data_IF_642514498233
#
_entry.id   IF_642514498233
#
_cell.length_a   1.000
_cell.length_b   1.000
_cell.length_c   1.000
_cell.angle_alpha   90.00
_cell.angle_beta   90.00
_cell.angle_gamma   90.00
#
_symmetry.space_group_name_H-M   'P 1'
#
loop_
_entity.id
_entity.type
_entity.pdbx_description
1 polymer ?
#
# COMPACT_ATOMS: atom_id res chain seq x y z
N UNK A 1 6.37 16.93 31.85
CA UNK A 1 7.39 16.24 31.59
C UNK A 1 7.66 15.16 30.69
N UNK A 2 8.38 15.36 29.13
CA UNK A 2 8.69 14.15 28.69
C UNK A 2 8.42 12.59 28.20
N UNK A 3 7.41 12.64 27.69
CA UNK A 3 7.63 11.36 26.39
C UNK A 3 7.49 11.78 25.09
N UNK A 4 8.66 12.58 25.01
CA UNK A 4 8.79 12.35 23.16
C UNK A 4 9.49 10.99 23.02
N UNK A 5 8.61 9.71 22.46
CA UNK A 5 9.01 8.72 21.65
C UNK A 5 9.96 9.24 20.68
N UNK A 6 11.39 9.40 21.52
CA UNK A 6 12.92 9.87 20.92
C UNK A 6 12.80 8.80 19.83
N UNK A 7 12.88 9.86 18.26
CA UNK A 7 12.86 9.76 16.76
C UNK A 7 13.80 8.44 16.72
N UNK A 8 13.52 7.26 16.72
CA UNK A 8 14.11 5.94 16.24
C UNK A 8 14.68 6.10 14.71
N UNK A 9 14.21 6.99 14.14
CA UNK A 9 15.14 7.13 12.82
C UNK A 9 16.57 7.13 13.16
N UNK A 10 17.47 6.36 11.99
CA UNK A 10 18.99 7.01 11.90
C UNK A 10 18.88 7.18 10.46
N UNK A 11 19.66 8.65 9.90
CA UNK A 11 19.60 8.78 8.73
C UNK A 11 21.59 9.14 8.56
N UNK A 12 21.63 9.48 7.62
CA UNK A 12 23.04 9.89 7.42
C UNK A 12 23.49 10.78 8.54
N UNK A 13 25.17 10.67 8.67
CA UNK A 13 25.79 11.55 9.70
C UNK A 13 25.50 11.16 11.13
N UNK A 14 24.07 10.34 11.74
CA UNK A 14 24.01 9.92 13.02
C UNK A 14 25.07 9.13 13.28
N UNK A 15 25.47 9.30 14.67
CA UNK A 15 26.29 8.17 15.36
C UNK A 15 25.62 7.49 16.41
N UNK A 16 25.50 6.18 16.29
CA UNK A 16 25.06 5.19 17.56
C UNK A 16 25.25 3.79 17.62
N UNK A 17 25.09 3.25 18.59
CA UNK A 17 25.27 1.85 18.73
C UNK A 17 24.36 1.21 17.81
N UNK A 18 22.89 2.09 17.65
CA UNK A 18 22.33 1.18 16.96
C UNK A 18 22.23 1.27 15.81
N UNK A 19 23.70 1.86 14.81
CA UNK A 19 23.86 1.94 13.71
C UNK A 19 24.86 0.65 13.08
N UNK A 20 25.44 -0.04 14.16
CA UNK A 20 25.98 -0.99 14.60
C UNK A 20 25.12 -2.29 14.14
N UNK A 21 23.76 -2.52 15.15
CA UNK A 21 22.74 -3.08 15.01
C UNK A 21 22.00 -2.90 13.34
N UNK A 22 22.34 -1.93 13.07
CA UNK A 22 21.08 -1.56 11.46
C UNK A 22 22.40 -2.77 10.24
N UNK A 23 23.83 -2.13 10.26
CA UNK A 23 24.42 -2.97 9.83
C UNK A 23 24.52 -4.61 9.99
N UNK A 24 24.12 -4.95 10.83
CA UNK A 24 24.21 -6.32 11.46
C UNK A 24 22.80 -7.46 10.42
N UNK A 25 21.65 -6.06 10.43
CA UNK A 25 20.41 -6.28 10.35
C UNK A 25 20.62 -6.61 8.77
N UNK A 26 20.85 -5.56 8.23
CA UNK A 26 21.52 -5.66 6.53
C UNK A 26 22.06 -6.58 6.06
N UNK A 27 22.53 -6.83 6.53
CA UNK A 27 23.53 -8.10 6.25
C UNK A 27 22.70 -9.45 6.37
N UNK A 28 21.88 -9.27 7.32
CA UNK A 28 21.07 -10.68 7.37
C UNK A 28 20.27 -10.58 6.38
N UNK A 29 19.69 -9.62 6.29
CA UNK A 29 18.82 -9.19 5.24
C UNK A 29 19.35 -9.46 4.04
N UNK A 30 20.24 -9.88 3.43
CA UNK A 30 21.55 -10.23 2.12
C UNK A 30 22.13 -9.03 1.29
N UNK A 31 21.43 -8.09 2.24
CA UNK A 31 22.37 -6.83 1.31
C UNK A 31 24.34 -7.31 1.68
N UNK A 32 24.83 -7.24 1.01
CA UNK A 32 26.36 -7.40 0.46
C UNK A 32 26.66 -6.00 -0.27
N UNK A 33 27.53 -4.98 0.54
CA UNK A 33 27.91 -4.26 0.03
C UNK A 33 29.59 -3.94 0.65
N UNK A 34 30.54 -3.59 0.02
CA UNK A 34 32.09 -3.68 0.58
C UNK A 34 32.21 -2.58 1.94
N UNK A 35 32.84 -2.78 3.03
CA UNK A 35 32.85 -1.91 4.16
C UNK A 35 31.19 -1.44 5.28
N UNK A 36 30.07 -2.62 4.57
CA UNK A 36 29.51 -1.99 5.77
C UNK A 36 28.86 -3.17 6.86
N UNK A 37 29.97 -4.31 6.90
CA UNK A 37 30.51 -5.36 7.95
C UNK A 37 30.69 -4.05 9.37
N UNK A 38 30.20 -4.64 10.59
CA UNK A 38 31.10 -3.57 11.36
C UNK A 38 33.08 -3.64 11.84
N UNK A 39 33.13 -4.96 11.64
CA UNK A 39 34.38 -5.35 11.67
C UNK A 39 35.49 -4.66 10.14
N UNK A 40 34.49 -4.46 9.24
CA UNK A 40 35.11 -3.67 7.87
C UNK A 40 35.87 -1.85 8.32
N UNK A 41 35.10 -1.52 9.07
CA UNK A 41 35.33 -0.16 9.18
C UNK A 41 36.11 0.41 10.36
N UNK A 42 36.46 1.41 10.84
CA UNK A 42 37.25 1.99 11.68
C UNK A 42 36.13 2.37 13.02
N UNK A 43 35.08 2.93 12.89
CA UNK A 43 34.13 3.09 13.54
C UNK A 43 32.92 2.69 13.45
N UNK A 44 32.21 1.55 13.31
CA UNK A 44 30.63 1.16 12.95
C UNK A 44 29.66 1.71 13.63
N UNK A 45 29.57 2.98 14.52
CA UNK A 45 28.79 3.48 15.13
C UNK A 45 28.39 4.27 14.04
N UNK A 46 29.05 5.11 13.25
CA UNK A 46 28.95 6.27 12.25
C UNK A 46 27.77 5.41 11.10
N UNK A 47 26.71 6.10 10.74
CA UNK A 47 26.15 6.21 9.57
C UNK A 47 26.79 7.19 8.53
N UNK A 48 27.45 6.41 7.80
CA UNK A 48 28.26 6.47 6.67
C UNK A 48 27.42 6.60 5.49
N UNK A 49 28.43 6.61 3.74
CA UNK A 49 27.86 6.94 2.71
C UNK A 49 27.62 4.96 2.44
N UNK A 50 28.53 3.83 2.85
CA UNK A 50 27.76 2.78 3.11
C UNK A 50 27.01 2.38 3.38
N UNK A 51 26.13 2.94 5.04
CA UNK A 51 25.59 2.56 5.20
C UNK A 51 23.98 3.37 4.71
N UNK A 52 24.38 4.17 4.35
CA UNK A 52 23.18 4.98 3.65
C UNK A 52 22.62 4.42 1.60
N UNK A 53 24.19 3.76 1.32
CA UNK A 53 23.98 3.09 0.16
C UNK A 53 23.51 1.54 -0.01
N UNK A 54 23.66 0.87 1.43
CA UNK A 54 22.72 -0.15 1.32
C UNK A 54 21.44 -0.03 2.34
N UNK A 55 20.91 0.58 3.05
CA UNK A 55 19.68 1.22 3.26
C UNK A 55 18.89 1.74 1.86
N UNK A 56 19.53 2.48 1.04
CA UNK A 56 19.01 2.83 0.10
C UNK A 56 18.41 1.54 -1.05
N UNK A 57 19.30 0.46 -0.73
CA UNK A 57 19.53 -0.68 -1.73
C UNK A 57 18.52 -1.32 -1.01
N UNK A 58 18.38 -1.47 -0.03
CA UNK A 58 17.16 -2.84 1.25
C UNK A 58 15.90 -2.04 0.57
N UNK A 59 15.88 -0.59 0.73
CA UNK A 59 14.39 0.16 0.62
C UNK A 59 13.83 0.02 -0.57
N UNK A 60 14.98 -0.41 -1.78
CA UNK A 60 14.52 -0.44 -3.43
C UNK A 60 14.10 -1.79 -3.60
N UNK A 61 14.93 -2.79 -2.79
CA UNK A 61 14.84 -4.20 -2.86
C UNK A 61 13.47 -4.68 -2.63
N UNK A 62 13.05 -3.68 -1.21
CA UNK A 62 11.67 -4.31 -0.56
C UNK A 62 10.84 -3.24 -1.27
N UNK A 63 11.04 -2.41 -2.02
CA UNK A 63 9.89 -1.43 -2.41
C UNK A 63 9.40 -0.54 -1.58
N UNK A 64 10.50 -0.26 -0.43
CA UNK A 64 9.78 0.84 0.55
C UNK A 64 10.49 2.07 -0.23
N UNK A 65 9.90 3.07 0.25
CA UNK A 65 10.60 4.82 -0.48
C UNK A 65 11.98 4.83 0.19
N UNK A 66 12.97 5.05 -0.79
CA UNK A 66 14.16 5.17 -1.24
C UNK A 66 15.17 6.56 -0.66
N UNK A 67 14.45 6.72 0.59
CA UNK A 67 15.00 8.17 0.95
C UNK A 67 16.36 7.86 2.10
N UNK A 68 16.93 6.48 2.35
CA UNK A 68 17.91 6.75 2.76
C UNK A 68 17.68 6.44 4.31
N UNK A 69 16.83 7.03 5.06
CA UNK A 69 16.20 6.64 6.52
C UNK A 69 16.09 5.81 6.62
N UNK A 70 16.62 5.44 7.82
CA UNK A 70 16.54 3.79 8.52
C UNK A 70 15.40 4.06 9.75
N UNK A 71 13.87 4.75 9.22
CA UNK A 71 12.60 4.93 10.12
C UNK A 71 12.34 3.78 10.12
N UNK A 72 10.96 3.81 10.82
CA UNK A 72 9.95 2.79 11.40
C UNK A 72 9.83 1.96 10.74
N UNK A 73 9.04 2.29 9.28
CA UNK A 73 9.17 0.99 7.97
C UNK A 73 10.24 0.57 7.94
N UNK A 74 11.42 1.06 7.31
CA UNK A 74 12.18 0.38 7.02
C UNK A 74 13.16 -0.62 8.30
N UNK A 75 12.80 0.01 9.43
CA UNK A 75 13.10 -0.74 10.75
C UNK A 75 12.43 -2.16 10.89
N UNK A 76 11.10 -1.74 10.50
CA UNK A 76 10.05 -3.41 10.55
C UNK A 76 10.35 -4.09 9.82
N UNK A 77 10.58 -3.63 8.31
CA UNK A 77 10.93 -4.57 7.42
C UNK A 77 12.33 -5.01 7.37
N UNK A 78 13.13 -4.88 8.18
CA UNK A 78 14.22 -5.75 8.46
C UNK A 78 14.14 -6.31 9.46
N UNK A 79 13.11 -6.32 10.23
CA UNK A 79 12.86 -7.40 11.35
C UNK A 79 12.17 -8.21 10.65
N UNK A 80 10.79 -8.30 9.90
CA UNK A 80 10.59 -9.46 9.45
C UNK A 80 11.41 -10.17 8.19
N UNK A 81 12.63 -9.70 7.72
CA UNK A 81 13.27 -10.19 6.88
C UNK A 81 14.11 -11.14 7.76
N UNK A 82 13.62 -11.37 9.08
CA UNK A 82 14.88 -12.52 9.74
C UNK A 82 14.68 -13.96 9.54
N UNK A 83 13.16 -13.72 9.52
CA UNK A 83 12.15 -15.19 9.61
C UNK A 83 11.88 -15.97 8.58
N UNK A 84 12.66 -16.81 8.16
CA UNK A 84 11.90 -18.16 6.72
C UNK A 84 11.07 -19.05 7.48
N UNK A 85 9.97 -19.38 6.35
CA UNK A 85 9.12 -19.79 6.75
C UNK A 85 9.54 -21.21 7.37
N UNK A 86 9.13 -21.64 9.25
CA UNK A 86 9.50 -22.80 9.99
C UNK A 86 11.06 -22.81 10.39
N UNK A 87 10.99 -21.11 10.72
CA UNK A 87 12.05 -21.00 11.54
C UNK A 87 11.91 -20.90 13.20
N UNK A 88 10.27 -20.15 12.96
CA UNK A 88 9.38 -20.74 14.26
C UNK A 88 8.11 -20.75 14.13
N UNK A 89 7.18 -21.38 15.07
CA UNK A 89 6.25 -21.59 15.48
C UNK A 89 5.06 -20.04 15.11
N UNK A 90 4.12 -20.11 14.93
CA UNK A 90 3.85 -18.87 14.08
C UNK A 90 1.81 -19.42 14.67
N UNK A 91 1.30 -18.72 15.56
CA UNK A 91 -0.07 -18.32 16.06
C UNK A 91 -0.76 -17.35 16.17
N UNK A 92 -1.88 -17.88 16.25
CA UNK A 92 -3.38 -16.35 16.46
C UNK A 92 -3.57 -16.54 18.02
N UNK A 93 -3.29 -15.78 18.69
CA UNK A 93 -4.35 -15.69 19.76
C UNK A 93 -4.76 -14.23 20.33
N UNK A 94 -6.08 -13.90 20.73
CA UNK A 94 -6.92 -12.74 20.97
C UNK A 94 -5.87 -11.81 22.03
N UNK A 95 -6.05 -10.80 21.67
CA UNK A 95 -5.38 -10.01 22.52
C UNK A 95 -4.07 -9.91 22.66
N UNK A 96 -2.75 -10.93 21.67
CA UNK A 96 -1.59 -10.73 21.90
C UNK A 96 -1.27 -10.51 20.01
N UNK A 97 0.02 -9.34 20.05
CA UNK A 97 0.49 -8.96 18.88
C UNK A 97 0.70 -9.98 18.17
N UNK A 98 0.01 -9.98 16.50
CA UNK A 98 0.52 -11.02 15.65
C UNK A 98 1.64 -11.28 15.37
N UNK A 99 2.21 -12.24 15.21
CA UNK A 99 3.14 -12.90 14.58
C UNK A 99 3.21 -12.19 13.09
N UNK A 100 4.69 -11.22 12.52
CA UNK A 100 4.54 -10.59 11.69
C UNK A 100 5.99 -11.00 10.88
N UNK A 101 5.94 -11.69 9.08
CA UNK A 101 7.53 -11.66 8.96
C UNK A 101 7.23 -11.66 7.34
N UNK A 102 8.56 -12.15 6.58
CA UNK A 102 8.46 -12.77 5.42
C UNK A 102 7.75 -14.53 5.26
N UNK A 103 8.66 -15.04 6.68
CA UNK A 103 7.74 -16.62 7.33
C UNK A 103 6.06 -16.52 7.29
N UNK A 104 5.56 -15.52 7.64
CA UNK A 104 4.21 -15.26 7.10
C UNK A 104 3.73 -14.91 6.48
N UNK A 105 3.95 -14.13 5.49
CA UNK A 105 3.71 -13.84 3.91
C UNK A 105 3.76 -14.94 2.90
N UNK A 106 5.33 -15.64 3.32
CA UNK A 106 5.12 -17.29 2.58
C UNK A 106 4.28 -18.40 2.91
N UNK A 107 4.08 -18.11 3.99
CA UNK A 107 2.79 -18.88 4.80
C UNK A 107 1.51 -18.41 3.69
N UNK A 108 0.85 -17.58 4.34
CA UNK A 108 -0.28 -16.99 3.26
C UNK A 108 -0.29 -17.67 2.03
N UNK A 109 0.91 -16.78 0.95
CA UNK A 109 0.91 -17.07 0.03
C UNK A 109 1.01 -18.56 -0.54
N UNK A 110 1.83 -19.75 0.13
CA UNK A 110 1.57 -21.41 0.03
C UNK A 110 -0.08 -21.61 0.10
N UNK A 111 -0.48 -20.99 1.02
CA UNK A 111 -2.28 -21.51 1.39
C UNK A 111 -2.80 -20.85 0.61
N UNK A 112 -2.51 -19.92 -0.23
CA UNK A 112 -3.73 -19.27 -0.95
C UNK A 112 -3.20 -19.81 -2.51
N UNK A 113 -2.29 -20.50 -2.70
CA UNK A 113 -2.03 -21.56 -3.76
C UNK A 113 -2.70 -22.41 -3.59
N UNK A 114 -2.62 -23.34 -2.07
CA UNK A 114 -3.41 -24.29 -2.01
C UNK A 114 -5.43 -24.11 -1.84
N UNK A 115 -5.01 -22.97 -2.22
CA UNK A 115 -7.11 -22.32 -1.90
C UNK A 115 -7.48 -22.21 -1.06
N UNK A 116 -6.31 -22.57 0.19
CA UNK A 116 -7.39 -22.02 1.90
C UNK A 116 -7.34 -20.79 2.06
N UNK A 117 -6.61 -19.92 1.53
CA UNK A 117 -6.33 -18.47 1.88
C UNK A 117 -6.99 -16.99 0.96
N UNK A 118 -7.73 -16.66 1.30
CA UNK A 118 -8.55 -15.74 0.45
C UNK A 118 -8.36 -14.60 0.73
N UNK A 119 -7.22 -13.88 1.93
CA UNK A 119 -7.20 -12.54 2.15
C UNK A 119 -6.13 -12.21 1.29
N UNK A 120 -6.12 -10.62 1.59
CA UNK A 120 -4.50 -9.90 1.52
C UNK A 120 -2.97 -10.57 2.45
N UNK A 121 -2.18 -11.13 1.31
CA UNK A 121 -1.04 -11.36 1.75
C UNK A 121 -0.25 -9.99 2.76
N UNK A 122 -0.54 -9.86 3.86
CA UNK A 122 0.03 -8.78 4.52
C UNK A 122 1.21 -9.13 5.65
N UNK A 123 1.48 -10.23 5.16
CA UNK A 123 2.22 -10.80 6.47
C UNK A 123 2.16 -10.71 7.63
N UNK A 124 1.03 -10.92 8.25
CA UNK A 124 0.36 -10.67 9.75
C UNK A 124 -0.38 -12.03 9.60
N UNK A 125 -0.21 -13.03 10.87
CA UNK A 125 -0.64 -14.11 11.41
C UNK A 125 -1.76 -13.82 12.30
N UNK A 126 -2.90 -13.17 11.10
CA UNK A 126 -4.29 -12.74 12.18
C UNK A 126 -4.98 -14.14 12.03
N UNK A 127 -6.10 -13.94 12.68
CA UNK A 127 -7.44 -14.61 12.25
C UNK A 127 -8.07 -15.76 11.40
N UNK A 128 -8.22 -14.84 9.84
CA UNK A 128 -8.22 -15.39 8.55
C UNK A 128 -6.53 -16.37 8.13
N UNK A 129 -5.63 -16.02 8.90
CA UNK A 129 -4.61 -16.98 8.81
C UNK A 129 -4.38 -18.43 9.69
N UNK A 130 -4.84 -18.10 10.44
CA UNK A 130 -5.71 -19.03 11.70
C UNK A 130 -6.30 -19.82 11.10
N UNK A 131 -7.69 -19.43 10.66
CA UNK A 131 -8.50 -20.15 10.02
C UNK A 131 -7.79 -21.02 8.66
N UNK A 132 -7.19 -20.51 8.01
CA UNK A 132 -6.91 -21.15 6.88
C UNK A 132 -5.61 -22.41 6.89
N UNK A 133 -5.11 -22.19 8.13
CA UNK A 133 -4.10 -23.21 8.35
C UNK A 133 -4.86 -24.23 8.89
N UNK A 134 -6.00 -23.94 9.84
CA UNK A 134 -6.82 -25.14 10.58
C UNK A 134 -7.79 -25.73 9.26
N UNK A 135 -7.79 -25.01 8.14
CA UNK A 135 -8.42 -25.93 7.59
C UNK A 135 -7.48 -26.73 6.44
N UNK A 136 -6.70 -26.11 6.52
CA UNK A 136 -4.98 -26.94 5.87
C UNK A 136 -5.09 -27.88 6.30
N UNK A 137 -4.74 -28.23 7.57
CA UNK A 137 -4.72 -29.37 8.82
C UNK A 137 -5.48 -30.26 9.05
N UNK A 138 -7.19 -29.89 8.34
CA UNK A 138 -8.25 -30.99 8.61
C UNK A 138 -7.84 -32.03 7.17
N UNK A 139 -7.83 -31.09 6.45
CA UNK A 139 -7.27 -31.95 4.78
C UNK A 139 -5.85 -32.43 4.82
N UNK A 140 -5.03 -32.01 5.46
CA UNK A 140 -3.99 -33.22 5.38
C UNK A 140 -4.11 -34.31 6.77
N UNK A 141 -5.18 -34.58 6.88
CA UNK A 141 -5.52 -35.15 8.25
C UNK A 141 -4.32 -34.98 9.23
N UNK A 142 -3.94 -33.75 9.73
CA UNK A 142 -2.92 -33.17 10.99
C UNK A 142 -4.26 -32.69 12.43
N UNK A 143 -3.97 -32.55 13.31
CA UNK A 143 -4.82 -32.01 14.11
C UNK A 143 -4.89 -30.07 13.89
N UNK A 144 -6.38 -30.29 13.88
CA UNK A 144 -6.59 -28.30 13.34
C UNK A 144 -6.75 -27.56 14.19
N UNK A 145 -5.21 -27.28 14.92
CA UNK A 145 -5.03 -26.71 16.20
C UNK A 145 -4.92 -25.13 15.42
N UNK A 146 -4.51 -24.80 14.13
CA UNK A 146 -4.19 -23.52 13.43
C UNK A 146 -2.98 -22.71 13.81
N UNK A 147 -1.96 -23.96 14.43
CA UNK A 147 -0.92 -23.50 15.02
C UNK A 147 -0.03 -23.70 13.32
N UNK A 148 0.99 -22.64 12.95
CA UNK A 148 1.87 -23.32 11.99
C UNK A 148 3.20 -23.76 12.62
N UNK A 149 2.99 -24.69 12.53
CA UNK A 149 4.21 -25.34 13.64
C UNK A 149 5.08 -26.54 12.10
N UNK A 150 6.29 -27.12 12.94
CA UNK A 150 7.16 -27.86 12.16
C UNK A 150 6.39 -29.10 11.16
N UNK A 151 5.33 -29.98 11.76
CA UNK A 151 4.36 -31.08 11.71
C UNK A 151 4.02 -30.33 9.84
N UNK A 152 3.06 -29.16 10.46
CA UNK A 152 2.49 -28.48 9.23
C UNK A 152 3.60 -28.11 8.55
N UNK A 153 4.30 -27.60 8.39
CA UNK A 153 5.70 -26.95 7.29
C UNK A 153 6.00 -27.84 5.88
N UNK A 154 6.23 -29.03 7.38
CA UNK A 154 7.05 -30.44 6.74
C UNK A 154 5.81 -31.28 6.14
N UNK A 155 4.50 -30.96 6.12
CA UNK A 155 3.19 -31.73 5.18
C UNK A 155 3.21 -30.50 4.16
N UNK A 156 3.00 -29.36 4.02
CA UNK A 156 3.14 -28.39 3.15
C UNK A 156 4.04 -28.55 2.14
N UNK A 157 5.27 -28.70 2.59
CA UNK A 157 6.34 -29.08 1.51
C UNK A 157 6.37 -29.78 0.56
N UNK A 158 5.37 -31.26 0.98
CA UNK A 158 5.32 -32.63 0.29
C UNK A 158 4.06 -31.87 -0.62
N UNK A 159 3.18 -30.88 -0.26
CA UNK A 159 2.17 -31.02 -0.87
C UNK A 159 2.76 -29.45 -2.45
N UNK A 160 3.31 -28.81 -1.91
CA UNK A 160 3.66 -27.47 -3.21
C UNK A 160 4.19 -28.12 -4.28
N UNK A 161 5.62 -29.38 -3.92
CA UNK A 161 5.75 -29.40 -4.74
C UNK A 161 5.03 -30.54 -6.10
N UNK A 162 3.73 -30.25 -6.01
CA UNK A 162 2.77 -31.04 -6.85
C UNK A 162 2.34 -29.78 -7.89
N UNK A 163 1.95 -28.40 -7.25
CA UNK A 163 1.18 -27.46 -7.70
C UNK A 163 1.65 -26.63 -8.55
N UNK A 164 1.45 -25.66 -9.61
CA UNK A 164 2.26 -24.89 -10.18
C UNK A 164 1.06 -23.49 -9.95
N UNK A 165 1.62 -22.36 -10.10
CA UNK A 165 0.98 -21.06 -9.34
C UNK A 165 -0.23 -20.58 -9.87
N UNK A 166 -1.02 -20.44 -11.03
CA UNK A 166 -1.06 -20.16 -11.78
C UNK A 166 -2.81 -19.77 -11.91
N UNK A 167 -3.66 -20.30 -11.44
CA UNK A 167 -4.91 -21.05 -11.19
C UNK A 167 -5.70 -20.36 -10.10
N UNK A 168 -5.59 -20.60 -9.05
CA UNK A 168 -5.94 -20.82 -7.46
C UNK A 168 -6.84 -19.34 -7.43
N UNK A 169 -6.11 -18.18 -7.51
CA UNK A 169 -6.09 -16.69 -6.80
C UNK A 169 -7.12 -16.13 -7.94
N UNK A 170 -6.98 -15.93 -8.64
CA UNK A 170 -7.39 -15.36 -10.25
C UNK A 170 -8.81 -15.29 -10.58
N UNK A 171 -9.89 -16.84 -10.21
CA UNK A 171 -11.16 -17.34 -10.36
C UNK A 171 -11.95 -16.70 -9.47
N UNK A 172 -11.73 -16.85 -8.06
CA UNK A 172 -12.62 -16.78 -7.12
C UNK A 172 -12.49 -15.38 -6.40
N UNK A 173 -11.61 -14.49 -6.52
CA UNK A 173 -11.90 -12.78 -6.20
C UNK A 173 -12.60 -12.40 -7.42
N UNK A 174 -12.51 -12.63 -8.56
CA UNK A 174 -13.11 -12.30 -9.93
C UNK A 174 -14.62 -12.52 -9.55
N UNK A 175 -15.17 -14.09 -9.37
CA UNK A 175 -16.18 -14.43 -8.98
C UNK A 175 -16.92 -13.40 -7.67
N UNK A 176 -16.13 -13.16 -6.80
CA UNK A 176 -17.15 -12.29 -6.02
C UNK A 176 -16.87 -11.26 -5.94
N UNK A 177 -16.40 -10.36 -6.80
CA UNK A 177 -16.67 -8.70 -7.61
C UNK A 177 -17.22 -9.16 -8.89
N UNK A 178 -17.67 -10.01 -9.59
CA UNK A 178 -18.68 -10.62 -9.94
C UNK A 178 -20.37 -10.96 -9.38
N UNK A 179 -20.29 -11.31 -8.35
CA UNK A 179 -21.73 -11.56 -7.98
C UNK A 179 -22.03 -10.70 -7.07
N UNK A 180 -21.51 -9.10 -6.93
CA UNK A 180 -22.43 -8.13 -5.86
C UNK A 180 -22.50 -7.12 -6.74
N UNK A 181 -23.81 -7.59 -7.52
CA UNK A 181 -25.16 -6.98 -8.05
C UNK A 181 -25.38 -5.15 -7.07
N UNK A 182 -24.79 -4.22 -7.24
CA UNK A 182 -24.93 -3.20 -6.62
C UNK A 182 -23.74 -1.96 -6.93
N UNK A 183 -23.65 -1.35 -7.88
CA UNK A 183 -22.74 -0.50 -8.20
C UNK A 183 -21.99 0.19 -7.37
N UNK A 184 -22.51 1.10 -6.19
CA UNK A 184 -21.28 1.42 -5.28
C UNK A 184 -22.33 1.35 -3.73
N UNK A 185 -23.57 1.16 -4.18
CA UNK A 185 -24.46 1.23 -3.05
C UNK A 185 -24.50 0.43 -1.76
N UNK A 186 -24.12 1.04 -0.94
CA UNK A 186 -23.73 0.53 0.67
C UNK A 186 -22.31 -0.25 1.04
N UNK A 187 -21.50 -0.25 -0.31
CA UNK A 187 -20.03 -0.04 0.26
C UNK A 187 -19.36 1.22 0.50
N UNK A 188 -18.48 0.26 2.12
CA UNK A 188 -17.55 1.34 2.60
C UNK A 188 -16.25 1.76 1.92
N UNK A 189 -15.99 3.17 1.37
CA UNK A 189 -14.89 3.71 0.80
C UNK A 189 -14.44 4.20 1.70
N UNK A 190 -12.82 3.87 2.14
CA UNK A 190 -11.82 4.95 2.94
C UNK A 190 -11.33 6.08 2.37
N UNK A 191 -11.27 7.22 2.25
CA UNK A 191 -10.36 8.21 1.52
C UNK A 191 -9.28 8.85 3.22
N UNK A 192 -7.93 9.07 2.25
CA UNK A 192 -7.11 9.90 3.13
C UNK A 192 -6.39 10.67 2.21
N UNK A 193 -6.01 11.96 2.58
CA UNK A 193 -5.55 13.11 1.92
C UNK A 193 -4.27 12.67 2.53
N UNK A 194 -3.28 12.98 1.51
CA UNK A 194 -1.54 12.96 1.70
C UNK A 194 -1.12 14.12 2.82
N UNK A 195 -0.32 14.01 3.01
CA UNK A 195 0.29 15.56 3.92
C UNK A 195 1.64 15.14 4.19
N UNK A 196 2.56 14.41 2.88
CA UNK A 196 4.11 13.81 2.99
C UNK A 196 5.20 14.48 2.58
N UNK A 197 4.79 15.74 2.11
CA UNK A 197 5.54 16.76 1.82
C UNK A 197 5.75 17.94 2.35
N UNK A 198 6.49 18.62 2.97
CA UNK A 198 6.55 19.67 3.81
C UNK A 198 6.94 21.10 2.18
N UNK A 199 6.64 20.22 1.56
CA UNK A 199 7.46 21.22 0.16
C UNK A 199 6.25 22.13 -0.09
N UNK A 200 6.21 23.88 -0.04
CA UNK A 200 5.33 24.72 -0.57
C UNK A 200 5.58 25.08 -2.05
N UNK A 201 4.76 24.88 -2.67
CA UNK A 201 4.68 25.59 -4.22
C UNK A 201 5.07 27.10 -3.68
N UNK A 202 5.91 27.42 -4.80
CA UNK A 202 5.50 29.34 -5.31
C UNK A 202 4.21 29.54 -6.23
N UNK A 203 3.76 28.36 -6.37
CA UNK A 203 2.41 28.72 -6.96
C UNK A 203 0.92 29.24 -5.93
N UNK A 204 0.35 30.01 -5.98
CA UNK A 204 -0.79 30.28 -5.02
C UNK A 204 -2.34 29.36 -6.06
N UNK A 205 -2.94 29.05 -4.68
CA UNK A 205 -4.60 28.06 -5.25
C UNK A 205 -5.10 29.68 -5.66
N UNK A 206 -5.44 29.14 -6.71
CA UNK A 206 -6.22 30.18 -7.32
C UNK A 206 -7.96 30.69 -6.70
N UNK A 207 -7.93 29.51 -6.23
CA UNK A 207 -10.11 29.99 -5.49
C UNK A 207 -9.40 31.20 -4.24
N UNK A 208 -8.59 30.41 -3.34
CA UNK A 208 -8.30 31.09 -2.08
C UNK A 208 -7.39 32.13 -1.82
N UNK A 209 -6.07 31.94 -2.89
CA UNK A 209 -5.29 32.96 -2.49
C UNK A 209 -4.10 32.22 -1.70
N UNK A 210 -4.28 31.11 -0.89
CA UNK A 210 -3.33 30.39 0.15
C UNK A 210 -2.20 29.82 -0.80
N UNK A 211 -1.12 29.86 -0.29
CA UNK A 211 0.17 28.91 -0.44
C UNK A 211 -0.16 27.68 -0.79
N UNK A 212 -0.09 27.21 -1.96
CA UNK A 212 -0.08 25.62 -2.33
C UNK A 212 0.20 24.61 -1.84
N UNK A 213 -0.05 23.83 -1.02
CA UNK A 213 0.68 22.81 -0.10
C UNK A 213 -0.38 21.58 -0.98
N UNK A 214 0.38 20.20 -0.34
CA UNK A 214 0.06 18.61 -0.82
C UNK A 214 -1.31 18.60 0.14
N UNK A 215 -1.39 19.16 1.42
CA UNK A 215 -2.33 19.21 2.27
C UNK A 215 -3.79 19.51 1.41
N UNK A 216 -3.60 20.87 1.09
CA UNK A 216 -4.48 21.27 1.08
C UNK A 216 -5.62 21.04 -0.60
N UNK A 217 -4.10 20.64 -1.64
CA UNK A 217 -4.68 20.09 -3.07
C UNK A 217 -5.61 18.51 -2.74
N UNK A 218 -4.48 17.86 -2.04
CA UNK A 218 -5.52 16.37 -1.66
C UNK A 218 -6.88 16.33 -0.84
N UNK A 219 -6.58 17.55 0.56
CA UNK A 219 -8.05 17.19 0.79
C UNK A 219 -9.37 17.78 0.38
N UNK A 220 -8.61 18.56 -0.49
CA UNK A 220 -9.76 19.73 -1.93
C UNK A 220 -10.19 18.14 -2.60
N UNK A 221 -9.72 17.44 -3.34
CA UNK A 221 -9.90 16.32 -4.27
C UNK A 221 -10.76 15.43 -3.57
N UNK A 222 -10.28 14.69 -2.49
CA UNK A 222 -10.74 13.83 -1.53
C UNK A 222 -12.17 14.49 -0.75
N UNK A 223 -12.39 16.03 -0.25
CA UNK A 223 -13.86 16.41 -0.40
C UNK A 223 -14.61 16.31 -1.51
N UNK A 224 -14.19 16.66 -2.44
CA UNK A 224 -15.25 16.13 -3.83
C UNK A 224 -15.08 15.09 -4.27
N UNK A 225 -14.38 13.80 -3.71
CA UNK A 225 -14.26 12.75 -4.18
C UNK A 225 -15.66 11.69 -3.15
N UNK A 226 -15.42 12.50 -2.18
CA UNK A 226 -16.58 11.78 -0.81
C UNK A 226 -17.74 12.35 -1.34
N UNK A 227 -17.89 14.04 -1.33
CA UNK A 227 -19.30 14.32 -2.02
C UNK A 227 -19.78 14.08 -2.71
N UNK A 228 -19.22 13.08 -4.13
CA UNK A 228 -19.94 12.54 -5.29
C UNK A 228 -20.17 11.05 -5.11
N UNK A 229 -19.51 9.92 -4.22
CA UNK A 229 -19.21 8.51 -4.11
C UNK A 229 -20.42 9.02 -2.94
N UNK A 230 -20.95 9.87 -1.90
CA UNK A 230 -21.81 9.65 -0.89
C UNK A 230 -22.77 10.37 -2.21
N UNK A 231 -23.44 11.29 -2.73
CA UNK A 231 -24.53 11.44 -3.49
C UNK A 231 -24.93 10.26 -4.49
N UNK A 232 -23.87 9.34 -4.79
CA UNK A 232 -24.33 7.75 -5.04
C UNK A 232 -24.60 6.87 -4.09
N UNK A 233 -24.60 6.85 -3.34
CA UNK A 233 -24.77 6.27 -1.96
C UNK A 233 -24.02 5.23 -1.51
N UNK A 234 -22.59 5.21 -1.76
CA UNK A 234 -21.75 4.98 -0.93
C UNK A 234 -21.44 5.52 0.13
N UNK A 235 -20.96 4.62 1.44
CA UNK A 235 -20.32 4.89 2.94
C UNK A 235 -19.01 5.69 2.28
N UNK A 236 -18.63 6.60 3.13
CA UNK A 236 -17.50 7.51 2.89
C UNK A 236 -16.87 7.06 4.12
N UNK A 237 -15.66 7.00 4.47
CA UNK A 237 -15.31 7.20 5.48
C UNK A 237 -13.61 8.15 5.50
N UNK A 238 -13.54 8.98 5.91
CA UNK A 238 -12.22 9.90 5.90
C UNK A 238 -11.36 9.64 6.84
N UNK A 239 -10.38 9.31 6.50
CA UNK A 239 -9.15 9.46 7.44
C UNK A 239 -8.07 10.62 7.41
N UNK A 240 -8.25 11.56 8.20
CA UNK A 240 -7.24 12.64 8.38
C UNK A 240 -5.72 12.35 8.18
N UNK A 241 -5.25 12.88 8.09
CA UNK A 241 -3.42 13.07 7.65
C UNK A 241 -3.40 13.77 9.00
N UNK A 242 -3.14 12.83 10.05
CA UNK A 242 -2.27 13.09 11.38
C UNK A 242 -0.74 13.26 10.69
N UNK A 243 0.33 14.16 11.36
CA UNK A 243 1.29 14.35 11.13
C UNK A 243 2.06 12.38 10.53
N UNK A 244 3.21 13.38 9.69
CA UNK A 244 3.90 11.88 9.29
C UNK A 244 4.31 10.71 10.82
N UNK A 245 4.30 10.74 11.67
CA UNK A 245 4.71 10.13 12.92
C UNK A 245 3.89 9.04 13.33
N UNK A 246 2.70 9.02 12.64
CA UNK A 246 1.15 8.00 12.62
C UNK A 246 0.59 7.63 12.24
N UNK A 247 1.68 6.67 10.69
CA UNK A 247 1.20 5.65 10.13
C UNK A 247 0.63 4.48 10.53
N UNK A 248 0.94 4.28 11.99
CA UNK A 248 0.76 3.15 12.34
C UNK A 248 -1.26 3.61 12.92
N UNK A 249 -1.38 4.87 13.18
CA UNK A 249 -2.71 5.78 13.55
C UNK A 249 -3.97 5.53 12.55
N UNK A 250 -3.20 5.69 11.43
CA UNK A 250 -3.88 5.61 9.99
C UNK A 250 -4.37 3.88 9.90
N UNK A 251 -3.58 3.16 9.75
CA UNK A 251 -3.83 1.99 9.57
C UNK A 251 -4.78 1.32 10.43
N UNK A 252 -4.82 1.40 11.39
CA UNK A 252 -5.75 1.29 12.57
C UNK A 252 -7.14 1.52 12.32
N UNK A 253 -7.20 3.10 11.95
CA UNK A 253 -8.29 3.67 11.34
C UNK A 253 -9.30 3.12 10.61
N UNK A 254 -8.51 2.77 9.32
CA UNK A 254 -9.07 2.56 7.87
C UNK A 254 -8.83 0.98 8.22
N UNK A 255 -8.64 -0.12 8.88
CA UNK A 255 -8.79 -1.70 9.50
C UNK A 255 -10.18 -1.20 10.42
N UNK A 256 -10.60 -0.56 11.12
CA UNK A 256 -11.24 -0.16 12.09
C UNK A 256 -13.03 -0.04 11.27
N UNK A 257 -12.57 0.92 10.28
CA UNK A 257 -13.67 1.16 8.94
C UNK A 257 -14.05 -0.06 7.79
N UNK A 258 -13.18 -1.19 8.20
CA UNK A 258 -13.54 -2.78 7.37
C UNK A 258 -13.54 -2.03 5.90
N UNK A 259 -13.22 -0.76 5.15
CA UNK A 259 -13.58 -0.56 3.95
C UNK A 259 -13.82 -1.58 2.45
N UNK A 260 -14.26 -1.83 1.81
CA UNK A 260 -14.06 -2.39 0.39
C UNK A 260 -12.68 -2.09 -0.25
N UNK A 261 -12.26 -0.70 -0.31
CA UNK A 261 -11.27 0.07 -0.96
C UNK A 261 -10.76 1.44 0.43
N UNK A 262 -9.59 1.62 -0.31
CA UNK A 262 -8.84 2.63 0.78
C UNK A 262 -8.01 3.60 -0.44
N UNK A 263 -8.33 4.24 -0.95
CA UNK A 263 -7.24 5.50 -1.33
C UNK A 263 -6.62 6.37 -0.74
N UNK A 264 -5.54 6.58 -1.03
CA UNK A 264 -4.64 7.75 -0.58
C UNK A 264 -4.28 8.67 -1.39
N UNK A 265 -4.98 10.14 -1.40
CA UNK A 265 -4.60 11.16 -2.48
C UNK A 265 -3.35 12.00 -2.10
N UNK A 266 -2.26 12.12 -2.84
CA UNK A 266 -1.27 12.81 -2.84
C UNK A 266 -0.50 13.64 -3.82
N UNK A 267 -0.28 14.25 -3.57
CA UNK A 267 1.29 14.88 -4.14
C UNK A 267 2.60 14.89 -3.90
N UNK A 268 3.21 15.04 -5.29
CA UNK A 268 4.48 14.55 -4.83
C UNK A 268 5.74 16.07 -5.42
N UNK A 269 6.93 15.92 -4.87
CA UNK A 269 7.74 17.02 -5.04
C UNK A 269 9.43 16.28 -5.13
N UNK A 270 9.79 17.14 -5.94
CA UNK A 270 11.51 16.67 -6.18
C UNK A 270 12.22 17.98 -5.80
N UNK A 271 13.48 17.61 -5.82
CA UNK A 271 14.69 19.37 -6.04
C UNK A 271 14.41 18.85 -7.52
N UNK A 272 13.81 18.15 -8.71
CA UNK A 272 14.31 18.48 -9.77
C UNK A 272 12.53 19.16 -10.52
N UNK A 273 12.83 20.23 -11.25
CA UNK A 273 11.48 21.15 -10.72
C UNK A 273 11.32 20.65 -12.30
N UNK A 274 11.58 19.99 -12.99
CA UNK A 274 11.05 19.47 -14.53
C UNK A 274 10.11 17.81 -14.09
N UNK A 275 10.11 17.46 -13.24
CA UNK A 275 9.53 16.48 -12.98
C UNK A 275 8.18 17.12 -13.04
N UNK A 276 7.19 15.72 -13.44
CA UNK A 276 5.99 15.88 -13.65
C UNK A 276 5.40 14.24 -14.23
N UNK A 277 3.70 14.35 -13.98
CA UNK A 277 2.95 13.60 -13.78
C UNK A 277 2.29 12.59 -12.91
N UNK A 278 1.13 11.77 -13.45
CA UNK A 278 0.58 11.29 -12.49
C UNK A 278 0.69 9.39 -12.38
N UNK A 279 1.31 8.96 -10.92
CA UNK A 279 1.19 7.66 -10.66
C UNK A 279 0.57 7.08 -9.82
N UNK A 280 0.30 5.35 -9.94
CA UNK A 280 -0.56 5.00 -8.69
C UNK A 280 0.00 3.81 -8.18
N UNK A 281 0.17 3.69 -6.60
CA UNK A 281 0.90 2.53 -5.89
C UNK A 281 -0.07 1.76 -5.48
N UNK A 282 0.38 0.58 -5.37
CA UNK A 282 -0.36 -0.82 -5.19
C UNK A 282 0.44 -1.43 -4.28
N UNK A 283 -0.20 -2.42 -3.47
CA UNK A 283 0.55 -3.99 -2.66
C UNK A 283 1.08 -4.41 -3.64
N UNK A 284 2.44 -4.17 -4.24
CA UNK A 284 3.04 -5.93 -4.59
C UNK A 284 4.71 -5.52 -4.52
N UNK A 285 5.30 -6.62 -5.25
CA UNK A 285 6.81 -6.63 -5.32
C UNK A 285 7.56 -5.83 -6.24
N UNK A 286 8.44 -4.73 -6.31
CA UNK A 286 8.50 -4.04 -7.68
C UNK A 286 9.64 -5.10 -8.44
N UNK A 287 10.51 -5.93 -7.53
CA UNK A 287 11.51 -6.44 -8.39
C UNK A 287 11.51 -7.26 -9.04
N UNK A 288 10.09 -8.36 -8.69
CA UNK A 288 9.69 -9.50 -8.84
C UNK A 288 7.99 -9.20 -9.80
N UNK A 289 7.67 -8.34 -9.99
CA UNK A 289 6.19 -7.73 -10.48
C UNK A 289 5.42 -8.53 -9.87
N UNK A 290 5.41 -8.91 -8.45
CA UNK A 290 4.09 -9.89 -8.25
C UNK A 290 3.51 -8.77 -7.68
N UNK A 291 2.10 -9.46 -8.20
CA UNK A 291 0.64 -8.76 -7.66
C UNK A 291 0.21 -9.14 -6.24
N UNK A 292 0.10 -8.63 -5.55
CA UNK A 292 -0.53 -9.18 -4.03
C UNK A 292 -1.23 -8.61 -3.56
N UNK A 293 -1.86 -7.85 -3.81
CA UNK A 293 -3.27 -7.23 -3.86
C UNK A 293 -4.13 -6.83 -5.31
N UNK A 294 -4.47 -7.86 -6.08
CA UNK A 294 -5.25 -8.00 -7.62
C UNK A 294 -6.62 -6.71 -7.49
N UNK A 295 -7.34 -6.70 -6.68
CA UNK A 295 -8.33 -5.50 -6.24
C UNK A 295 -7.59 -4.38 -5.97
N UNK A 296 -6.60 -4.07 -5.30
CA UNK A 296 -5.36 -3.21 -5.32
C UNK A 296 -5.55 -2.74 -6.84
N UNK A 297 -4.59 -3.61 -7.45
CA UNK A 297 -3.72 -3.07 -8.39
C UNK A 297 -5.03 -3.11 -9.83
N UNK A 298 -6.28 -3.24 -9.54
CA UNK A 298 -7.19 -3.25 -10.21
C UNK A 298 -7.41 -1.59 -10.95
N UNK A 299 -7.46 -1.29 -9.05
CA UNK A 299 -8.32 -0.08 -8.81
C UNK A 299 -7.14 0.90 -9.43
N UNK A 300 -5.94 0.73 -9.01
CA UNK A 300 -5.10 1.64 -9.51
C UNK A 300 -5.04 1.75 -10.95
N UNK A 301 -5.00 0.86 -11.85
CA UNK A 301 -4.51 0.43 -13.40
C UNK A 301 -6.55 1.61 -13.91
N UNK A 302 -7.36 1.23 -13.09
CA UNK A 302 -8.60 1.87 -13.69
C UNK A 302 -8.40 3.35 -13.17
N UNK A 303 -7.95 3.95 -11.81
CA UNK A 303 -8.62 5.05 -11.42
C UNK A 303 -7.06 6.09 -12.61
N UNK A 304 -5.96 5.38 -12.60
CA UNK A 304 -4.94 6.12 -13.39
C UNK A 304 -5.27 6.36 -14.60
N UNK A 305 -5.67 5.35 -15.52
CA UNK A 305 -6.39 5.07 -17.27
C UNK A 305 -7.38 6.86 -17.07
N UNK A 306 -9.18 6.80 -15.95
CA UNK A 306 -9.44 7.64 -16.22
C UNK A 306 -8.57 9.17 -15.53
N UNK A 307 -8.01 9.30 -15.02
CA UNK A 307 -7.04 10.20 -14.89
C UNK A 307 -6.55 10.56 -15.96
N UNK A 308 -5.88 9.88 -16.67
CA UNK A 308 -5.11 9.88 -17.93
C UNK A 308 -6.17 10.62 -19.04
N UNK A 309 -7.18 9.48 -19.17
CA UNK A 309 -8.46 10.40 -19.93
C UNK A 309 -8.58 11.59 -20.30
N UNK A 310 -8.54 12.28 -18.90
CA UNK A 310 -9.26 13.38 -18.81
C UNK A 310 -8.10 14.66 -18.62
N UNK A 311 -6.97 14.14 -18.48
CA UNK A 311 -5.92 15.50 -18.10
C UNK A 311 -4.95 15.03 -18.96
N UNK A 312 -3.74 16.09 -19.12
CA UNK A 312 -2.84 16.30 -20.47
C UNK A 312 -1.77 15.92 -19.28
N UNK A 313 -1.78 14.98 -18.25
CA UNK A 313 -0.69 14.89 -17.00
C UNK A 313 0.57 13.44 -17.58
N UNK A 314 1.45 13.58 -17.84
CA UNK A 314 2.14 12.47 -17.89
C UNK A 314 2.42 10.92 -17.23
N UNK A 315 2.19 10.16 -18.19
CA UNK A 315 1.52 8.55 -17.21
C UNK A 315 3.21 8.21 -16.81
N UNK A 316 3.15 7.83 -15.51
CA UNK A 316 4.33 7.58 -14.92
C UNK A 316 3.96 6.26 -14.31
N UNK A 317 2.89 4.88 -14.37
CA UNK A 317 2.43 3.97 -14.81
C UNK A 317 2.33 3.59 -13.12
N UNK A 318 2.01 2.58 -13.28
CA UNK A 318 1.73 1.82 -11.69
C UNK A 318 2.67 1.20 -11.44
N UNK A 319 2.72 1.12 -9.94
CA UNK A 319 3.66 0.88 -9.88
C UNK A 319 3.49 -0.57 -8.47
N UNK A 320 4.01 -1.42 -8.12
CA UNK A 320 4.00 -2.53 -6.85
C UNK A 320 5.16 -1.62 -5.92
N UNK A 321 4.51 -1.41 -4.51
CA UNK A 321 5.20 -1.14 -3.48
C UNK A 321 4.77 -1.60 -2.25
N UNK A 322 5.64 -1.76 -1.30
CA UNK A 322 5.64 -2.55 0.14
C UNK A 322 5.34 -1.55 1.20
N UNK A 323 4.59 -0.53 1.20
CA UNK A 323 4.64 0.66 2.13
C UNK A 323 3.17 0.30 3.28
N UNK A 324 3.51 0.57 4.30
CA UNK A 324 2.76 0.14 5.48
C UNK A 324 1.05 0.50 4.77
N UNK A 325 0.76 1.48 4.92
CA UNK A 325 -0.87 1.86 4.01
C UNK A 325 -0.99 1.04 3.26
N UNK A 326 -0.13 0.77 1.84
CA UNK A 326 -0.58 -0.30 1.13
C UNK A 326 -1.18 -1.87 1.57
N UNK A 327 -0.45 -2.06 2.64
CA UNK A 327 0.29 -3.61 3.30
C UNK A 327 -0.28 -3.81 4.21
N UNK A 328 -0.50 -3.22 5.13
CA UNK A 328 -0.94 -3.37 6.68
C UNK A 328 -2.02 -3.02 7.17
N UNK A 329 -3.40 -2.61 5.75
CA UNK A 329 -4.45 -2.28 6.16
C UNK A 329 -5.25 -3.66 6.44
N UNK A 330 -4.65 -4.64 5.52
CA UNK A 330 -5.48 -5.90 5.02
C UNK A 330 -6.77 -5.77 3.61
N UNK A 331 -6.69 -4.39 3.76
CA UNK A 331 -7.66 -3.89 2.38
C UNK A 331 -7.06 -3.47 1.08
N UNK A 332 -7.63 -3.80 0.26
CA UNK A 332 -7.41 -3.18 -1.38
C UNK A 332 -7.13 -1.70 -1.25
N UNK A 333 -5.60 -1.74 -0.96
CA UNK A 333 -5.42 -0.03 -0.43
C UNK A 333 -4.64 0.36 -1.73
N UNK A 334 -4.98 1.69 -2.34
CA UNK A 334 -3.82 2.38 -3.18
C UNK A 334 -3.47 3.54 -2.91
N UNK A 335 -2.15 4.34 -3.48
CA UNK A 335 -1.79 6.04 -3.15
C UNK A 335 -1.94 5.92 -4.80
N UNK A 336 -2.40 7.32 -5.00
CA UNK A 336 -2.44 8.32 -6.09
C UNK A 336 -1.82 9.02 -5.91
N UNK A 337 -0.65 9.72 -6.96
CA UNK A 337 0.22 10.79 -6.67
C UNK A 337 -0.54 11.44 -7.98
N UNK A 338 -0.93 12.40 -7.53
CA UNK A 338 -1.94 13.27 -8.67
C UNK A 338 -1.43 14.66 -10.01
N UNK A 339 0.32 14.88 -9.26
CA UNK A 339 1.10 15.95 -10.01
C UNK A 339 1.90 16.06 -8.73
N UNK A 340 3.49 16.45 -9.30
CA UNK A 340 4.29 17.45 -8.63
C UNK A 340 4.32 19.32 -8.51
N UNK A 341 3.78 19.07 -7.15
CA UNK A 341 3.86 20.63 -6.68
C UNK A 341 5.12 21.48 -6.95
N UNK A 342 6.36 21.02 -6.96
CA UNK A 342 7.25 21.19 -7.16
C UNK A 342 7.72 21.52 -8.94
N UNK A 343 7.09 21.48 -10.13
CA UNK A 343 6.77 21.59 -11.53
C UNK A 343 5.90 22.67 -11.48
N UNK A 344 6.28 23.56 -11.88
CA UNK A 344 5.35 25.35 -11.99
C UNK A 344 4.01 25.46 -12.88
N UNK A 345 4.11 24.14 -13.63
CA UNK A 345 2.99 23.76 -14.96
C UNK A 345 2.11 23.17 -14.04
N UNK A 346 2.35 22.14 -13.90
CA UNK A 346 1.21 20.99 -12.72
C UNK A 346 0.69 22.07 -11.53
N UNK A 347 1.72 22.62 -10.52
CA UNK A 347 1.34 23.55 -9.90
C UNK A 347 0.06 24.55 -10.37
N UNK A 348 0.65 25.12 -11.43
CA UNK A 348 -0.60 26.03 -11.94
C UNK A 348 -2.09 25.12 -12.01
N UNK A 349 -1.88 24.18 -12.62
CA UNK A 349 -3.13 22.65 -12.97
C UNK A 349 -3.43 22.97 -11.86
N UNK A 350 -2.52 22.15 -10.60
CA UNK A 350 -3.36 21.77 -9.32
C UNK A 350 -4.11 22.76 -8.59
N UNK A 351 -3.28 24.13 -8.81
CA UNK A 351 -4.44 25.46 -8.09
C UNK A 351 -5.69 25.75 -8.89
N UNK A 352 -6.02 25.34 -9.87
CA UNK A 352 -7.19 24.81 -10.49
C UNK A 352 -8.61 24.31 -9.67
N UNK A 353 -9.58 25.58 -9.31
CA UNK A 353 -10.58 24.11 -8.67
C UNK A 353 -11.43 23.27 -9.93
N UNK A 354 -11.27 24.13 -10.87
CA UNK A 354 -11.95 23.61 -11.81
C UNK A 354 -11.12 21.68 -12.42
N UNK A 355 -9.83 22.07 -12.73
CA UNK A 355 -8.98 20.97 -12.82
C UNK A 355 -8.93 19.86 -11.48
N UNK A 356 -8.91 20.52 -10.37
CA UNK A 356 -9.47 19.57 -8.82
C UNK A 356 -10.63 18.70 -9.41
N UNK A 357 -11.67 19.04 -9.65
CA UNK A 357 -12.81 18.67 -10.25
C UNK A 357 -12.80 17.47 -11.12
N UNK A 358 -11.92 17.34 -12.53
CA UNK A 358 -12.01 16.80 -12.87
C UNK A 358 -11.13 15.54 -12.63
N UNK A 359 -9.99 15.66 -11.30
CA UNK A 359 -9.31 14.58 -11.10
C UNK A 359 -10.33 14.02 -10.50
N UNK A 360 -11.43 14.60 -9.56
CA UNK A 360 -12.30 13.84 -8.72
C UNK A 360 -13.44 12.88 -9.60
N UNK A 361 -13.77 13.61 -10.40
CA UNK A 361 -15.03 13.11 -11.31
C UNK A 361 -13.87 11.63 -11.84
N UNK A 362 -12.50 11.62 -12.19
CA UNK A 362 -11.76 10.50 -12.97
C UNK A 362 -11.89 9.47 -11.52
N UNK A 363 -11.66 9.66 -10.52
CA UNK A 363 -11.63 9.11 -9.40
C UNK A 363 -12.86 8.42 -9.16
N UNK A 364 -13.70 9.11 -8.93
CA UNK A 364 -15.10 8.24 -8.83
C UNK A 364 -15.63 7.34 -9.79
N UNK A 365 -15.76 7.79 -11.46
CA UNK A 365 -15.80 6.97 -12.57
C UNK A 365 -14.78 5.73 -12.36
N UNK A 366 -13.95 5.76 -11.77
CA UNK A 366 -12.69 4.66 -12.17
C UNK A 366 -13.25 3.70 -10.58
N UNK A 367 -13.79 4.17 -9.70
CA UNK A 367 -14.21 3.29 -8.67
C UNK A 367 -15.54 2.38 -8.98
N UNK A 368 -16.43 3.40 -9.55
CA UNK A 368 -17.38 2.82 -10.07
C UNK A 368 -17.30 1.26 -10.59
N UNK A 369 -16.35 1.46 -11.87
CA UNK A 369 -16.30 0.52 -12.96
C UNK A 369 -15.08 -0.71 -12.45
N UNK A 370 -14.55 -0.39 -11.13
CA UNK A 370 -14.51 -1.12 -10.32
C UNK A 370 -14.88 -2.31 -9.87
N UNK A 371 -16.38 -2.04 -9.92
CA UNK A 371 -17.09 -2.79 -9.51
C UNK A 371 -18.68 -3.18 -10.06
N UNK A 372 -18.86 -2.01 -11.19
CA UNK A 372 -19.47 -3.09 -12.46
C UNK A 372 -18.73 -4.12 -12.76
N UNK A 373 -19.92 -5.14 -13.67
CA UNK A 373 -19.96 -6.50 -14.45
C UNK A 373 -18.76 -6.00 -15.47
N UNK A 374 -18.26 -7.08 -16.21
CA UNK A 374 -17.58 -6.49 -17.54
C UNK A 374 -18.38 -6.49 -18.62
N UNK A 375 -19.70 -7.16 -18.38
CA UNK A 375 -20.89 -7.29 -19.08
C UNK A 375 -21.38 -6.02 -19.37
N UNK A 376 -21.60 -5.15 -18.32
CA UNK A 376 -21.73 -3.46 -18.31
C UNK A 376 -21.16 -2.53 -18.72
N UNK A 377 -19.00 -2.96 -18.33
CA UNK A 377 -18.49 -2.14 -18.60
C UNK A 377 -18.32 -1.63 -20.50
N UNK A 378 -18.07 -0.08 -20.59
CA UNK A 378 -18.29 0.10 -22.01
C UNK A 378 -17.07 -0.62 -22.79
N UNK A 379 -17.36 -1.01 -24.22
CA UNK A 379 -16.06 -1.61 -25.02
C UNK A 379 -14.96 -0.36 -25.26
N UNK A 380 -15.15 0.88 -25.03
CA UNK A 380 -14.47 1.70 -25.67
C UNK A 380 -13.17 1.96 -24.25
N UNK A 381 -13.26 1.62 -22.86
CA UNK A 381 -12.64 1.47 -21.77
C UNK A 381 -12.58 2.87 -20.92
N UNK A 382 -13.39 3.70 -20.83
CA UNK A 382 -13.50 4.50 -20.44
C UNK A 382 -15.51 5.13 -20.47
N UNK A 383 -15.82 6.09 -18.99
CA UNK A 383 -17.09 5.68 -19.10
C UNK A 383 -17.58 7.22 -18.09
N UNK A 384 -18.88 7.67 -19.34
CA UNK A 384 -19.23 9.24 -18.76
C UNK A 384 -19.99 9.00 -17.64
N UNK A 385 -19.69 10.55 -17.15
CA UNK A 385 -20.47 10.68 -15.42
C UNK A 385 -21.95 10.65 -15.64
N UNK A 386 -22.53 10.90 -16.80
CA UNK A 386 -23.93 10.66 -17.00
C UNK A 386 -23.75 9.33 -16.95
N UNK A 387 -23.12 8.38 -17.37
CA UNK A 387 -23.65 6.83 -17.44
C UNK A 387 -23.52 6.24 -15.97
N UNK A 388 -22.39 6.77 -15.60
CA UNK A 388 -22.82 6.71 -13.64
C UNK A 388 -23.86 6.40 -13.05
N UNK A 389 -24.59 7.48 -13.68
CA UNK A 389 -25.81 7.66 -13.17
C UNK A 389 -26.84 6.64 -13.79
N UNK A 390 -27.10 6.24 -14.50
CA UNK A 390 -27.52 5.07 -15.31
C UNK A 390 -27.27 3.89 -14.46
N UNK A 391 -26.42 3.61 -13.69
CA UNK A 391 -26.08 2.70 -13.24
C UNK A 391 -26.37 2.46 -10.82
N UNK A 392 -27.06 3.45 -11.11
CA UNK A 392 -27.51 3.97 -10.22
C UNK A 392 -28.77 4.85 -9.70
N UNK A 393 -29.82 4.38 -10.90
CA UNK A 393 -31.14 4.84 -11.01
C UNK A 393 -31.83 4.99 -9.29
N UNK A 394 -32.12 6.42 -9.00
CA UNK A 394 -32.96 6.49 -7.90
C UNK A 394 -32.41 7.18 -6.30
N UNK A 395 -32.26 8.80 -6.61
CA UNK A 395 -32.90 9.00 -5.32
C UNK A 395 -34.30 9.08 -4.55
#
# INVERSE_FOLDING_TARGET
MDNDAADQSLRRSDTSRRVVALRERLLRAGISMAYLAPDQVNDPTVFDDHVDAAVRTFQQNRGLMVDGVAGPETLRALGEAQYNLGDRPMFWQQGIDHTRGDDVSELQRQLSYLGFYYGHIDGEFGQRTHLAVRELQQNLGLEPSGVADAPLIGAMARVNRSISPSQAFSLRDYERLNQASAALKGRVVCLTAGSGTSFQSPVADKASGRPLTEKLVASDVMRRVESILSGLGAEVTVVAAEPEKATDNRVQLIRQASPSLSISINCDSLDQPLANGVSAFYWGKPETGEIRSPIGHRAAELILKEVLARTTATDLGIHGRSWDILRLTSIPSIQLDIGYLSNPDEAARLADPVFRQILADAIVIAIQRLYLLEEDDEPTGTLALDDVLRFNPEL
#
